data_IF_858696921100
#
_entry.id   IF_858696921100
#
_cell.length_a   1.000
_cell.length_b   1.000
_cell.length_c   1.000
_cell.angle_alpha   90.00
_cell.angle_beta   90.00
_cell.angle_gamma   90.00
#
_symmetry.space_group_name_H-M   'P 1'
#
loop_
_entity.id
_entity.type
_entity.pdbx_description
1 polymer ?
#
# COMPACT_ATOMS: atom_id res chain seq x y z
N UNK A 1 -76.30 -137.11 -59.82
CA UNK A 1 -75.03 -136.12 -60.32
C UNK A 1 -74.85 -134.70 -60.76
N UNK A 2 -76.08 -134.35 -60.55
CA UNK A 2 -76.25 -132.80 -61.58
C UNK A 2 -76.26 -131.50 -59.97
N UNK A 3 -76.54 -132.63 -58.99
CA UNK A 3 -77.05 -131.68 -57.63
C UNK A 3 -76.39 -130.69 -56.84
N UNK A 4 -74.76 -131.50 -56.89
CA UNK A 4 -73.69 -131.14 -56.04
C UNK A 4 -72.54 -130.13 -56.40
N UNK A 5 -72.42 -129.72 -57.88
CA UNK A 5 -72.20 -129.01 -58.26
C UNK A 5 -72.38 -127.42 -57.98
N UNK A 6 -73.23 -127.00 -57.57
CA UNK A 6 -74.18 -125.62 -57.78
C UNK A 6 -73.81 -125.51 -56.06
N UNK A 7 -74.22 -126.33 -55.06
CA UNK A 7 -73.92 -125.88 -54.00
C UNK A 7 -72.24 -125.38 -53.33
N UNK A 8 -71.64 -125.69 -54.20
CA UNK A 8 -69.81 -125.24 -53.99
C UNK A 8 -69.72 -124.17 -54.45
N UNK A 9 -70.09 -123.16 -55.86
CA UNK A 9 -70.19 -122.06 -56.80
C UNK A 9 -70.81 -121.20 -55.39
N UNK A 10 -72.09 -121.31 -55.00
CA UNK A 10 -72.80 -120.36 -54.08
C UNK A 10 -71.82 -119.98 -52.49
N UNK A 11 -71.26 -121.41 -52.25
CA UNK A 11 -69.98 -120.91 -51.43
C UNK A 11 -68.92 -120.06 -51.26
N UNK A 12 -68.49 -120.09 -52.82
CA UNK A 12 -67.49 -119.66 -52.96
C UNK A 12 -67.58 -118.29 -53.25
N UNK A 13 -69.08 -117.70 -53.74
CA UNK A 13 -69.47 -116.54 -53.91
C UNK A 13 -69.49 -115.65 -52.86
N UNK A 14 -69.99 -116.56 -51.94
CA UNK A 14 -70.67 -115.79 -50.24
C UNK A 14 -69.29 -115.39 -49.71
N UNK A 15 -68.53 -116.24 -49.44
CA UNK A 15 -67.14 -116.39 -48.97
C UNK A 15 -66.28 -114.79 -49.55
N UNK A 16 -66.47 -114.86 -51.10
CA UNK A 16 -65.93 -113.88 -51.62
C UNK A 16 -66.34 -112.31 -51.21
N UNK A 17 -67.83 -112.09 -51.08
CA UNK A 17 -68.74 -111.27 -50.77
C UNK A 17 -68.13 -111.14 -49.25
N UNK A 18 -68.42 -112.19 -48.25
CA UNK A 18 -67.69 -112.24 -46.66
C UNK A 18 -66.41 -111.03 -46.82
N UNK A 19 -64.86 -111.37 -47.39
CA UNK A 19 -63.84 -111.15 -47.65
C UNK A 19 -63.33 -110.10 -48.10
N UNK A 20 -64.64 -109.33 -49.38
CA UNK A 20 -65.12 -108.05 -49.51
C UNK A 20 -65.33 -106.83 -48.64
N UNK A 21 -66.37 -107.57 -47.84
CA UNK A 21 -66.81 -106.45 -46.88
C UNK A 21 -66.03 -106.36 -45.52
N UNK A 22 -65.44 -107.37 -45.50
CA UNK A 22 -64.13 -107.71 -44.53
C UNK A 22 -63.53 -106.41 -44.65
N UNK A 23 -62.86 -106.70 -45.77
CA UNK A 23 -61.70 -105.50 -46.18
C UNK A 23 -62.22 -103.93 -46.49
N UNK A 24 -63.32 -103.60 -46.72
CA UNK A 24 -64.25 -102.37 -46.63
C UNK A 24 -64.01 -102.06 -45.26
N UNK A 25 -65.05 -103.11 -43.93
CA UNK A 25 -65.04 -102.60 -42.86
C UNK A 25 -63.26 -102.44 -42.46
N UNK A 26 -62.71 -103.00 -42.66
CA UNK A 26 -60.93 -102.80 -42.26
C UNK A 26 -61.05 -101.28 -43.06
N UNK A 27 -60.75 -101.05 -44.28
CA UNK A 27 -60.49 -99.65 -44.48
C UNK A 27 -61.20 -98.36 -44.32
N UNK A 28 -62.68 -98.44 -43.91
CA UNK A 28 -63.01 -97.71 -42.75
C UNK A 28 -62.45 -97.59 -41.52
N UNK A 29 -62.44 -98.39 -40.44
CA UNK A 29 -61.49 -98.43 -39.49
C UNK A 29 -60.15 -97.89 -39.85
N UNK A 30 -59.37 -98.19 -40.60
CA UNK A 30 -58.13 -97.62 -41.07
C UNK A 30 -58.15 -96.13 -41.39
N UNK A 31 -59.36 -95.24 -42.34
CA UNK A 31 -59.47 -94.33 -42.47
C UNK A 31 -60.20 -93.37 -41.05
N UNK A 32 -60.95 -94.36 -40.33
CA UNK A 32 -61.01 -93.28 -38.85
C UNK A 32 -59.97 -93.33 -37.83
N UNK A 33 -59.03 -94.06 -37.93
CA UNK A 33 -58.02 -93.97 -36.84
C UNK A 33 -57.23 -93.24 -37.59
N UNK A 34 -57.17 -93.05 -38.97
CA UNK A 34 -55.97 -91.91 -39.38
C UNK A 34 -57.03 -90.82 -39.38
N UNK A 35 -58.16 -90.32 -39.27
CA UNK A 35 -58.38 -89.25 -39.20
C UNK A 35 -58.83 -88.67 -37.86
N UNK A 36 -58.71 -89.83 -37.04
CA UNK A 36 -58.24 -89.56 -35.20
C UNK A 36 -57.09 -89.00 -34.71
N UNK A 37 -55.83 -89.79 -35.59
CA UNK A 37 -54.40 -89.70 -35.79
C UNK A 37 -53.96 -88.09 -36.24
N UNK A 38 -54.65 -87.83 -37.12
CA UNK A 38 -54.60 -86.32 -38.15
C UNK A 38 -55.58 -85.64 -36.83
N UNK A 39 -56.19 -85.76 -36.36
CA UNK A 39 -56.66 -85.07 -35.32
C UNK A 39 -56.04 -84.42 -34.27
N UNK A 40 -55.23 -85.67 -34.09
CA UNK A 40 -54.62 -85.24 -32.38
C UNK A 40 -53.10 -84.78 -33.08
N UNK A 41 -52.46 -85.55 -34.05
CA UNK A 41 -51.34 -84.53 -34.51
C UNK A 41 -51.69 -82.90 -34.75
N UNK A 42 -52.77 -82.61 -35.13
CA UNK A 42 -52.93 -81.32 -35.62
C UNK A 42 -53.30 -80.21 -34.26
N UNK A 43 -53.98 -81.43 -33.09
CA UNK A 43 -54.07 -80.36 -32.15
C UNK A 43 -52.70 -80.38 -31.34
N UNK A 44 -51.91 -80.92 -31.57
CA UNK A 44 -50.31 -81.26 -30.75
C UNK A 44 -49.45 -79.98 -31.43
N UNK A 45 -49.51 -80.40 -32.63
CA UNK A 45 -48.73 -79.11 -33.19
C UNK A 45 -49.50 -77.18 -33.21
N UNK A 46 -50.34 -77.34 -32.40
CA UNK A 46 -51.42 -75.94 -32.04
C UNK A 46 -51.05 -75.77 -30.68
N UNK A 47 -51.18 -76.61 -29.68
CA UNK A 47 -50.42 -76.42 -28.84
C UNK A 47 -48.84 -76.09 -28.49
N UNK A 48 -48.12 -76.97 -29.41
CA UNK A 48 -46.74 -76.92 -29.64
C UNK A 48 -46.47 -75.45 -30.08
N UNK A 49 -47.21 -74.64 -30.99
CA UNK A 49 -46.97 -73.49 -31.26
C UNK A 49 -47.67 -72.56 -30.12
N UNK A 50 -48.53 -72.79 -29.60
CA UNK A 50 -48.55 -71.72 -28.19
C UNK A 50 -47.74 -72.00 -27.17
N UNK A 51 -47.18 -73.26 -27.07
CA UNK A 51 -46.11 -73.11 -26.21
C UNK A 51 -44.81 -72.29 -26.79
N UNK A 52 -44.47 -72.38 -28.02
CA UNK A 52 -43.36 -71.98 -28.34
C UNK A 52 -43.61 -70.19 -28.53
N UNK A 53 -44.95 -69.77 -28.40
CA UNK A 53 -45.28 -68.71 -28.95
C UNK A 53 -45.13 -67.85 -27.27
N UNK A 54 -45.62 -68.52 -26.10
CA UNK A 54 -45.75 -68.00 -24.50
C UNK A 54 -44.43 -68.17 -23.98
N UNK A 55 -42.90 -69.21 -24.70
CA UNK A 55 -41.93 -68.85 -24.41
C UNK A 55 -41.23 -68.16 -24.93
N UNK A 56 -41.43 -67.62 -25.95
CA UNK A 56 -40.88 -66.32 -26.84
C UNK A 56 -41.20 -64.96 -26.03
N UNK A 57 -42.41 -64.90 -25.80
CA UNK A 57 -42.76 -63.93 -24.79
C UNK A 57 -42.12 -63.70 -23.37
N UNK A 58 -42.33 -64.89 -22.95
CA UNK A 58 -41.04 -65.02 -21.43
C UNK A 58 -39.61 -64.68 -22.12
N UNK A 59 -39.49 -64.80 -23.10
CA UNK A 59 -37.47 -64.46 -23.29
C UNK A 59 -37.82 -62.96 -23.48
N UNK A 60 -38.92 -62.56 -24.74
CA UNK A 60 -38.61 -60.89 -24.44
C UNK A 60 -38.99 -60.15 -23.11
N UNK A 61 -39.30 -60.84 -22.36
CA UNK A 61 -39.82 -60.01 -20.95
C UNK A 61 -38.65 -60.04 -20.19
N UNK A 62 -37.81 -61.21 -19.88
CA UNK A 62 -36.54 -61.26 -19.73
C UNK A 62 -35.56 -60.70 -19.81
N UNK A 63 -35.44 -60.29 -21.30
CA UNK A 63 -34.36 -59.42 -21.64
C UNK A 63 -34.62 -57.91 -21.83
N UNK A 64 -35.84 -57.90 -21.48
CA UNK A 64 -36.50 -56.04 -21.51
C UNK A 64 -36.06 -55.94 -19.76
N UNK A 65 -36.25 -56.72 -18.94
CA UNK A 65 -35.89 -56.80 -17.41
C UNK A 65 -34.28 -56.26 -17.34
N UNK A 66 -33.52 -57.82 -17.67
CA UNK A 66 -31.98 -57.41 -17.92
C UNK A 66 -31.67 -55.97 -18.51
N UNK A 67 -32.10 -55.39 -19.71
CA UNK A 67 -32.44 -54.23 -20.08
C UNK A 67 -32.59 -52.95 -19.10
N UNK A 68 -33.24 -52.74 -18.80
CA UNK A 68 -33.69 -52.03 -17.31
C UNK A 68 -32.52 -52.15 -16.02
N UNK A 69 -32.18 -53.04 -15.79
CA UNK A 69 -31.52 -53.46 -14.83
C UNK A 69 -29.93 -52.81 -15.03
N UNK A 70 -29.59 -52.99 -16.64
CA UNK A 70 -28.66 -52.81 -16.86
C UNK A 70 -28.57 -50.90 -16.70
N UNK A 71 -29.42 -50.37 -17.68
CA UNK A 71 -29.25 -48.91 -17.62
C UNK A 71 -29.13 -48.51 -16.08
N UNK A 72 -30.00 -49.48 -15.11
CA UNK A 72 -30.26 -48.92 -13.82
C UNK A 72 -28.80 -48.54 -13.00
N UNK A 73 -28.37 -49.63 -12.99
CA UNK A 73 -26.63 -49.44 -13.11
C UNK A 73 -25.52 -48.90 -13.37
N UNK A 74 -25.98 -48.58 -14.62
CA UNK A 74 -25.12 -47.42 -15.47
C UNK A 74 -25.47 -46.31 -14.31
N UNK A 75 -26.51 -45.84 -14.35
CA UNK A 75 -26.97 -44.85 -14.09
C UNK A 75 -26.85 -44.30 -12.31
N UNK A 76 -26.79 -45.37 -11.65
CA UNK A 76 -26.39 -45.51 -10.52
C UNK A 76 -24.69 -45.30 -10.51
N UNK A 77 -23.57 -45.76 -10.96
CA UNK A 77 -22.31 -46.00 -11.51
C UNK A 77 -21.91 -44.53 -11.70
N UNK A 78 -22.52 -43.49 -12.51
CA UNK A 78 -22.67 -42.50 -12.85
C UNK A 78 -22.75 -41.59 -11.69
N UNK A 79 -23.81 -41.63 -11.12
CA UNK A 79 -24.32 -40.61 -9.88
C UNK A 79 -23.16 -41.49 -8.78
N UNK A 80 -22.76 -42.02 -8.37
CA UNK A 80 -21.58 -42.38 -7.47
C UNK A 80 -20.28 -41.38 -7.74
N UNK A 81 -20.39 -41.26 -9.36
CA UNK A 81 -18.81 -40.98 -9.70
C UNK A 81 -19.02 -39.38 -9.78
N UNK A 82 -20.14 -38.77 -9.79
CA UNK A 82 -20.35 -37.25 -9.78
C UNK A 82 -20.23 -37.09 -8.57
N UNK A 83 -20.97 -37.96 -7.14
CA UNK A 83 -20.47 -37.54 -5.69
C UNK A 83 -19.13 -38.14 -5.18
N UNK A 84 -18.48 -39.11 -5.91
CA UNK A 84 -16.86 -38.89 -5.79
C UNK A 84 -15.98 -37.69 -5.72
N UNK A 85 -16.65 -37.44 -7.22
CA UNK A 85 -15.63 -36.22 -7.18
C UNK A 85 -15.90 -34.87 -6.98
N UNK A 86 -17.71 -34.65 -6.69
CA UNK A 86 -17.83 -33.75 -5.58
C UNK A 86 -17.22 -33.40 -4.14
N UNK A 87 -17.38 -34.59 -3.19
CA UNK A 87 -16.19 -34.64 -2.43
C UNK A 87 -15.05 -34.49 -2.43
N UNK A 88 -14.42 -34.95 -3.36
CA UNK A 88 -12.66 -34.79 -3.55
C UNK A 88 -12.84 -33.06 -3.86
N UNK A 89 -13.55 -32.66 -4.38
CA UNK A 89 -13.64 -30.96 -4.61
C UNK A 89 -13.68 -30.41 -2.95
N UNK A 90 -14.66 -30.86 -2.45
CA UNK A 90 -15.18 -29.86 -1.05
C UNK A 90 -13.92 -30.54 -0.45
N UNK A 91 -13.17 -31.50 -0.22
CA UNK A 91 -11.69 -31.96 0.48
C UNK A 91 -10.86 -31.09 0.03
N UNK A 92 -10.75 -30.64 -1.48
CA UNK A 92 -9.29 -29.78 -1.92
C UNK A 92 -9.57 -27.99 -1.65
N UNK A 93 -10.78 -27.41 -1.68
CA UNK A 93 -11.29 -26.54 -0.82
C UNK A 93 -11.16 -26.25 0.12
N UNK A 94 -11.78 -27.24 1.14
CA UNK A 94 -11.61 -27.37 2.56
C UNK A 94 -10.03 -27.50 3.17
N UNK A 95 -8.84 -28.24 2.71
CA UNK A 95 -7.51 -28.32 2.37
C UNK A 95 -6.64 -26.66 2.09
N UNK A 96 -7.28 -25.95 1.21
CA UNK A 96 -7.07 -24.59 0.51
C UNK A 96 -7.20 -23.61 1.98
N UNK A 97 -8.28 -23.85 2.26
CA UNK A 97 -9.20 -22.57 3.09
C UNK A 97 -8.05 -23.01 4.99
N UNK A 98 -7.71 -24.27 4.89
CA UNK A 98 -7.34 -24.31 5.91
C UNK A 98 -5.22 -23.90 6.26
N UNK A 99 -4.89 -24.05 4.84
CA UNK A 99 -3.30 -23.23 4.10
C UNK A 99 -3.95 -21.72 4.50
N UNK A 100 -4.70 -21.25 3.88
CA UNK A 100 -4.75 -19.91 3.91
C UNK A 100 -4.62 -19.12 5.80
N UNK A 101 -5.53 -19.63 6.27
CA UNK A 101 -5.98 -19.63 8.06
C UNK A 101 -4.94 -19.45 8.25
N UNK A 102 -3.73 -20.86 8.55
CA UNK A 102 -2.36 -20.72 8.74
C UNK A 102 -1.83 -19.80 8.22
N UNK A 103 -1.70 -19.44 6.92
CA UNK A 103 -0.84 -18.43 6.78
C UNK A 103 -0.85 -17.13 7.38
N UNK A 104 -2.26 -16.54 7.46
CA UNK A 104 -2.99 -15.48 7.86
C UNK A 104 -2.72 -15.69 9.34
N UNK A 105 -2.49 -16.24 9.65
CA UNK A 105 -2.49 -16.47 11.49
C UNK A 105 -0.71 -16.01 11.83
N UNK A 106 -0.36 -16.84 10.76
CA UNK A 106 1.24 -16.63 11.53
C UNK A 106 2.03 -14.73 10.48
N UNK A 107 1.14 -14.27 9.78
CA UNK A 107 1.09 -12.97 9.02
C UNK A 107 0.62 -12.10 10.98
N UNK A 108 -0.45 -12.50 10.80
CA UNK A 108 -0.62 -11.79 12.23
C UNK A 108 0.10 -11.52 13.29
N UNK A 109 0.65 -12.89 13.94
CA UNK A 109 1.52 -12.78 15.00
C UNK A 109 2.39 -12.02 14.63
N UNK A 110 3.63 -12.14 13.33
CA UNK A 110 4.41 -11.43 12.93
C UNK A 110 4.16 -9.85 13.14
N UNK A 111 3.00 -9.41 12.79
CA UNK A 111 2.47 -7.77 13.04
C UNK A 111 2.19 -7.70 14.46
N UNK A 112 1.76 -8.52 15.31
CA UNK A 112 2.09 -8.23 16.72
C UNK A 112 3.36 -7.52 17.43
N UNK A 113 3.74 -8.80 16.98
CA UNK A 113 5.91 -8.77 17.27
C UNK A 113 6.57 -7.25 16.57
N UNK A 114 5.79 -6.97 15.49
CA UNK A 114 6.62 -5.54 14.91
C UNK A 114 6.08 -4.31 16.02
N UNK A 115 4.72 -4.66 15.94
CA UNK A 115 4.15 -3.25 16.93
C UNK A 115 4.64 -3.54 18.12
N UNK A 116 4.77 -4.13 18.86
CA UNK A 116 5.43 -4.86 20.12
C UNK A 116 6.99 -3.95 19.71
N UNK A 117 7.96 -4.21 19.29
CA UNK A 117 8.86 -3.40 19.04
C UNK A 117 9.37 -2.20 18.74
N UNK A 118 8.24 -1.85 17.70
CA UNK A 118 8.27 -0.22 17.73
C UNK A 118 7.71 0.38 18.79
N UNK A 119 6.60 0.14 19.44
CA UNK A 119 5.92 0.51 20.84
C UNK A 119 7.36 0.63 21.79
N UNK A 120 8.18 -0.62 22.25
CA UNK A 120 9.20 -0.51 23.18
C UNK A 120 10.61 0.63 22.62
N UNK A 121 10.66 0.79 21.66
CA UNK A 121 11.60 1.33 20.90
C UNK A 121 11.29 2.54 20.58
N UNK A 122 10.05 3.30 20.58
CA UNK A 122 8.81 4.37 20.84
C UNK A 122 9.14 5.29 22.19
N UNK A 123 8.77 4.24 22.98
CA UNK A 123 9.26 4.52 24.72
C UNK A 123 10.55 4.83 24.95
N UNK A 124 11.47 4.13 24.57
CA UNK A 124 12.93 4.37 24.44
C UNK A 124 13.21 5.76 23.93
N UNK A 125 12.89 6.27 22.92
CA UNK A 125 12.93 7.51 22.28
C UNK A 125 12.51 8.59 22.70
N UNK A 126 11.51 8.74 23.68
CA UNK A 126 10.30 9.32 24.39
C UNK A 126 11.33 9.81 25.95
N UNK A 127 11.66 8.37 26.36
CA UNK A 127 12.79 8.55 27.42
C UNK A 127 13.67 8.84 27.37
N UNK A 128 14.84 9.30 26.10
CA UNK A 128 15.76 10.30 25.76
C UNK A 128 15.47 11.37 25.48
N UNK A 129 14.25 11.89 24.45
CA UNK A 129 13.95 13.13 24.55
C UNK A 129 13.36 13.77 25.90
N UNK A 130 13.20 13.20 26.77
CA UNK A 130 12.50 13.88 28.38
C UNK A 130 13.89 14.00 28.87
N UNK A 131 14.87 12.97 29.07
CA UNK A 131 16.27 13.43 29.80
C UNK A 131 17.11 14.54 28.74
N UNK A 132 16.87 14.89 27.65
CA UNK A 132 17.41 15.57 26.74
C UNK A 132 16.81 17.27 27.16
N UNK A 133 15.51 17.53 27.43
CA UNK A 133 14.63 18.53 27.73
C UNK A 133 15.10 19.01 28.88
N UNK A 134 15.35 17.58 29.82
CA UNK A 134 15.69 18.40 31.13
C UNK A 134 17.39 19.37 31.55
N UNK A 135 17.84 18.29 30.55
CA UNK A 135 19.05 18.91 30.09
C UNK A 135 19.28 20.18 29.66
N UNK A 136 18.68 20.39 28.74
CA UNK A 136 18.36 21.89 27.89
C UNK A 136 18.02 22.57 28.67
N UNK A 137 16.96 22.64 29.92
CA UNK A 137 16.40 23.31 30.68
C UNK A 137 17.49 23.75 31.74
N UNK A 138 18.42 22.70 32.55
CA UNK A 138 19.44 22.62 33.23
C UNK A 138 20.37 23.87 32.87
N UNK A 139 20.76 23.45 31.63
CA UNK A 139 21.86 24.82 30.80
C UNK A 139 21.00 26.48 30.47
N UNK A 140 19.77 26.16 30.24
CA UNK A 140 19.22 27.39 30.33
C UNK A 140 19.67 28.40 31.70
N UNK A 141 19.11 27.55 32.45
CA UNK A 141 19.90 28.50 33.86
C UNK A 141 21.16 28.76 34.30
N UNK A 142 22.24 28.33 33.06
CA UNK A 142 23.54 28.31 33.82
C UNK A 142 24.68 29.72 32.39
N UNK A 143 23.62 29.71 31.83
CA UNK A 143 24.07 31.27 30.31
C UNK A 143 24.11 32.36 31.35
N UNK A 144 25.38 33.12 32.02
CA UNK A 144 25.58 34.10 32.82
C UNK A 144 24.39 35.18 32.09
N UNK A 145 23.13 36.09 33.20
CA UNK A 145 22.39 36.82 32.42
C UNK A 145 23.04 38.06 32.62
N UNK A 146 24.04 38.10 32.44
CA UNK A 146 25.12 39.31 33.23
C UNK A 146 25.90 39.88 31.92
N UNK A 147 25.55 39.47 30.96
CA UNK A 147 26.54 39.76 29.33
C UNK A 147 25.96 41.50 29.29
N UNK A 148 27.10 42.27 29.94
CA UNK A 148 25.84 43.83 29.51
C UNK A 148 26.75 43.81 28.34
N UNK A 149 24.71 44.24 27.75
CA UNK A 149 24.58 44.63 26.19
C UNK A 149 25.05 46.33 26.60
N UNK A 150 26.63 46.61 25.81
CA UNK A 150 26.43 48.79 25.79
C UNK A 150 26.55 48.79 24.65
N UNK A 151 25.71 49.87 24.41
CA UNK A 151 25.61 50.48 23.18
C UNK A 151 26.48 51.58 23.10
N UNK A 152 27.25 51.67 21.79
CA UNK A 152 28.06 52.81 21.48
C UNK A 152 27.31 53.91 20.61
N UNK A 153 27.05 54.86 20.89
CA UNK A 153 25.83 55.29 19.56
C UNK A 153 26.43 57.06 19.55
N UNK A 154 27.34 56.95 18.46
CA UNK A 154 28.23 58.42 18.31
C UNK A 154 26.60 59.77 17.89
N UNK A 155 25.72 60.07 17.47
CA UNK A 155 24.31 60.44 17.39
C UNK A 155 23.54 60.47 18.83
N UNK A 156 23.76 60.73 19.76
CA UNK A 156 23.14 60.66 21.24
C UNK A 156 21.39 61.38 21.36
N UNK A 157 21.30 62.23 20.07
CA UNK A 157 20.18 63.31 20.37
C UNK A 157 19.20 62.43 19.41
N UNK A 158 18.93 61.26 18.44
CA UNK A 158 18.51 60.82 17.70
C UNK A 158 18.18 59.08 17.81
N UNK A 159 18.98 58.91 18.67
CA UNK A 159 18.03 57.16 18.61
C UNK A 159 18.02 57.48 20.34
N UNK A 160 16.90 56.48 21.05
CA UNK A 160 16.26 56.32 22.28
C UNK A 160 16.94 54.57 22.36
N UNK A 161 17.01 54.00 23.92
CA UNK A 161 17.48 53.11 24.52
C UNK A 161 16.96 53.16 25.24
N UNK A 162 16.12 51.56 25.27
CA UNK A 162 15.22 51.14 26.36
C UNK A 162 15.97 49.54 26.29
N UNK A 163 16.15 49.32 28.01
CA UNK A 163 16.17 48.09 28.69
C UNK A 163 15.24 47.23 28.66
N UNK A 164 15.06 46.12 28.26
CA UNK A 164 14.05 45.26 28.45
C UNK A 164 14.42 43.64 29.15
N UNK A 165 13.82 43.15 29.91
CA UNK A 165 14.04 42.08 30.09
C UNK A 165 14.66 41.17 29.44
N UNK A 166 15.76 40.48 30.11
CA UNK A 166 16.69 39.36 29.58
C UNK A 166 17.57 39.92 29.03
N UNK A 167 18.22 40.59 28.97
CA UNK A 167 19.46 41.75 28.12
C UNK A 167 18.81 41.87 26.85
N UNK A 168 18.17 42.17 26.40
CA UNK A 168 17.15 42.83 24.86
C UNK A 168 17.04 44.40 25.10
N UNK A 169 17.80 44.87 24.40
CA UNK A 169 17.92 46.22 23.85
C UNK A 169 16.82 46.69 22.94
N UNK A 170 15.93 47.75 23.22
CA UNK A 170 15.03 47.86 22.39
C UNK A 170 15.84 49.64 21.61
N UNK A 171 16.34 49.73 20.53
CA UNK A 171 16.75 51.08 19.68
C UNK A 171 15.23 51.42 18.92
N UNK A 172 15.20 53.01 19.12
CA UNK A 172 14.13 54.04 18.69
C UNK A 172 14.99 54.84 17.78
N UNK A 173 14.88 54.88 16.33
CA UNK A 173 15.14 55.88 15.96
C UNK A 173 14.21 56.92 15.74
N UNK A 174 14.27 58.74 16.01
CA UNK A 174 13.52 59.34 16.02
C UNK A 174 13.41 60.48 14.78
N UNK A 175 14.26 60.34 13.94
CA UNK A 175 14.64 61.25 12.63
C UNK A 175 15.08 60.30 11.45
N UNK A 176 14.72 60.93 10.23
CA UNK A 176 15.12 60.49 9.27
C UNK A 176 16.60 60.46 9.10
N UNK A 177 17.72 60.04 9.26
CA UNK A 177 18.69 59.98 9.04
C UNK A 177 19.32 58.81 9.35
N UNK A 178 20.77 58.75 8.10
CA UNK A 178 21.59 57.53 8.60
C UNK A 178 22.14 57.53 9.85
N UNK A 179 22.03 56.13 10.73
CA UNK A 179 22.56 55.54 11.90
C UNK A 179 22.95 54.60 12.04
N UNK A 180 24.59 54.73 12.25
CA UNK A 180 25.25 53.35 12.76
C UNK A 180 25.27 53.31 14.25
N UNK A 181 25.03 52.28 14.89
CA UNK A 181 25.59 51.65 16.38
C UNK A 181 26.55 50.87 16.51
N UNK A 182 26.72 50.53 17.78
CA UNK A 182 27.90 49.47 18.19
C UNK A 182 27.40 48.51 19.21
N UNK A 183 27.77 47.53 19.38
CA UNK A 183 28.01 46.93 21.09
C UNK A 183 29.52 47.41 21.25
N UNK A 184 29.62 47.56 22.63
CA UNK A 184 31.16 47.93 23.13
C UNK A 184 31.82 47.00 22.99
N UNK A 185 31.46 45.56 23.21
CA UNK A 185 31.65 44.09 23.69
C UNK A 185 32.75 43.64 22.90
N UNK A 186 34.26 43.80 22.85
CA UNK A 186 35.08 43.41 21.48
C UNK A 186 34.95 41.66 21.92
N UNK A 187 34.65 41.31 20.64
CA UNK A 187 34.60 40.04 20.28
C UNK A 187 35.98 39.19 20.25
N UNK A 188 36.78 38.42 21.35
CA UNK A 188 37.79 37.88 21.13
C UNK A 188 37.76 36.81 22.20
N UNK A 189 38.47 35.51 21.27
CA UNK A 189 38.10 34.15 21.95
C UNK A 189 36.67 33.46 22.31
N UNK A 190 35.96 33.20 21.54
CA UNK A 190 35.20 32.35 21.62
C UNK A 190 34.12 32.35 20.04
N UNK A 191 33.14 32.46 20.29
CA UNK A 191 32.13 31.98 19.50
C UNK A 191 30.83 32.62 19.73
N UNK A 192 30.74 33.89 19.22
CA UNK A 192 29.47 34.97 19.86
C UNK A 192 28.46 35.27 18.51
N UNK A 193 27.19 35.48 19.53
CA UNK A 193 26.30 35.58 18.86
C UNK A 193 25.39 36.90 18.83
N UNK A 194 24.45 37.15 17.91
CA UNK A 194 23.67 38.61 18.14
C UNK A 194 22.63 38.04 17.15
N UNK A 195 21.50 38.59 17.54
CA UNK A 195 20.18 38.39 17.07
C UNK A 195 19.56 40.28 16.97
N UNK A 196 18.54 40.22 15.67
CA UNK A 196 18.27 41.59 15.83
C UNK A 196 16.67 41.40 15.24
N UNK A 197 15.77 41.94 15.86
CA UNK A 197 14.59 42.41 14.87
C UNK A 197 14.21 43.64 14.72
N UNK A 198 14.00 43.87 13.04
CA UNK A 198 14.01 45.34 12.67
C UNK A 198 12.24 45.16 12.65
N UNK A 199 11.65 46.75 12.90
CA UNK A 199 10.50 47.27 12.63
C UNK A 199 10.06 48.56 11.81
N UNK A 200 9.17 48.51 11.77
CA UNK A 200 8.80 50.36 11.08
C UNK A 200 9.69 50.64 10.01
N UNK A 201 10.47 49.23 9.16
CA UNK A 201 11.29 49.64 8.10
C UNK A 201 11.15 50.42 6.80
N UNK A 202 9.74 50.51 6.19
CA UNK A 202 9.37 50.55 5.29
C UNK A 202 10.20 51.87 4.32
N UNK A 203 10.61 51.51 3.20
CA UNK A 203 11.54 52.27 2.66
C UNK A 203 12.96 53.18 3.04
N UNK A 204 13.21 52.23 4.33
CA UNK A 204 14.02 52.61 4.84
C UNK A 204 15.30 51.05 4.72
N UNK A 205 16.68 51.84 5.18
CA UNK A 205 17.93 50.62 4.75
C UNK A 205 18.25 50.41 6.33
N UNK A 206 18.35 48.79 6.56
CA UNK A 206 18.96 48.38 7.49
C UNK A 206 19.67 47.21 7.43
N UNK A 207 20.54 46.93 8.55
CA UNK A 207 21.68 45.76 8.48
C UNK A 207 22.08 45.66 9.72
N UNK A 208 22.49 44.29 10.00
CA UNK A 208 23.24 43.48 11.09
C UNK A 208 25.12 43.57 10.80
N UNK A 209 25.87 43.20 11.57
CA UNK A 209 27.44 43.61 10.80
C UNK A 209 28.67 43.51 12.18
N UNK A 210 29.43 43.56 11.32
CA UNK A 210 30.67 43.76 12.58
C UNK A 210 31.43 45.21 12.16
N UNK A 211 31.95 45.75 13.07
CA UNK A 211 33.35 46.76 12.77
C UNK A 211 34.57 46.66 13.39
N UNK A 212 35.26 47.10 12.81
CA UNK A 212 36.63 46.93 13.28
C UNK A 212 36.77 48.07 14.79
N UNK A 213 37.17 46.83 16.16
CA UNK A 213 37.09 47.78 16.73
C UNK A 213 38.17 49.03 17.35
N UNK A 214 39.16 49.38 16.23
CA UNK A 214 39.82 50.25 16.36
C UNK A 214 39.05 51.14 15.86
N UNK A 215 38.10 51.41 15.34
CA UNK A 215 37.29 52.16 13.94
C UNK A 215 36.02 52.70 15.21
N UNK A 216 36.03 54.52 15.19
CA UNK A 216 34.97 55.00 15.76
C UNK A 216 34.43 55.20 14.61
N UNK A 217 32.95 55.14 14.78
CA UNK A 217 31.88 55.04 13.71
C UNK A 217 31.60 56.78 13.93
N UNK A 218 31.50 57.01 13.19
CA UNK A 218 30.88 59.10 12.61
C UNK A 218 29.54 58.87 12.91
N UNK A 219 29.17 59.70 13.59
CA UNK A 219 27.65 60.14 13.13
C UNK A 219 27.11 60.49 11.87
N UNK A 220 25.81 59.66 11.32
CA UNK A 220 25.57 59.70 10.26
C UNK A 220 26.35 59.19 8.89
N UNK A 221 27.52 57.85 9.54
CA UNK A 221 28.03 57.17 8.60
C UNK A 221 27.19 56.45 7.91
N UNK A 222 27.56 55.70 7.12
CA UNK A 222 26.45 54.53 5.98
C UNK A 222 27.71 54.06 5.97
N UNK A 223 27.77 52.54 6.11
CA UNK A 223 28.32 51.20 6.14
C UNK A 223 28.98 50.48 4.58
N UNK A 224 27.78 51.17 3.71
CA UNK A 224 28.35 51.36 2.33
C UNK A 224 29.29 52.12 1.62
N UNK A 225 29.50 53.48 2.47
CA UNK A 225 30.54 54.63 2.11
C UNK A 225 31.98 54.91 2.49
N UNK A 226 32.89 54.91 1.83
CA UNK A 226 34.09 55.30 2.22
C UNK A 226 33.90 56.47 3.04
N UNK A 227 34.90 56.77 4.08
CA UNK A 227 35.82 55.82 4.44
C UNK A 227 35.41 54.43 5.13
N UNK A 228 34.26 54.78 5.59
CA UNK A 228 33.45 54.11 6.36
C UNK A 228 33.63 52.39 6.13
N UNK A 229 33.52 52.22 4.90
CA UNK A 229 33.18 50.82 4.56
C UNK A 229 34.26 49.73 4.37
N UNK A 230 35.46 50.29 4.43
CA UNK A 230 36.84 49.78 4.79
C UNK A 230 37.08 49.12 6.05
N UNK A 231 36.26 49.25 7.15
CA UNK A 231 36.13 48.88 8.33
C UNK A 231 34.88 48.22 9.26
N UNK A 232 34.17 47.80 7.72
CA UNK A 232 32.58 47.57 8.27
C UNK A 232 32.59 46.26 7.11
N UNK A 233 31.42 44.94 7.56
CA UNK A 233 30.86 44.09 7.27
C UNK A 233 29.82 43.87 7.38
N UNK A 234 29.00 44.01 6.52
CA UNK A 234 27.54 44.43 6.91
C UNK A 234 26.49 43.16 6.13
N UNK A 235 25.53 42.57 6.66
CA UNK A 235 24.19 41.79 5.60
C UNK A 235 22.80 42.71 6.22
N UNK A 236 22.87 43.33 4.95
CA UNK A 236 21.87 44.73 4.76
C UNK A 236 20.47 44.53 4.17
N UNK A 237 19.23 44.69 4.44
CA UNK A 237 18.35 45.18 4.17
C UNK A 237 17.64 45.94 3.47
N UNK A 238 17.03 46.04 2.02
CA UNK A 238 15.89 47.40 2.08
C UNK A 238 14.39 47.02 1.98
N UNK A 239 13.90 47.32 2.96
CA UNK A 239 12.28 47.03 2.64
C UNK A 239 11.76 48.00 1.66
N UNK A 240 11.55 47.58 0.12
CA UNK A 240 10.71 48.92 -0.54
C UNK A 240 9.29 48.11 -0.57
N UNK A 241 8.49 48.45 -1.01
CA UNK A 241 7.05 48.55 -1.01
C UNK A 241 6.60 48.58 -3.04
N UNK A 242 7.82 48.92 -3.49
CA UNK A 242 7.89 49.29 -5.06
C UNK A 242 8.56 48.09 -5.69
N UNK A 243 7.80 48.02 -7.03
CA UNK A 243 7.91 47.04 -7.79
C UNK A 243 9.70 47.42 -8.62
N UNK A 244 10.14 46.96 -7.67
CA UNK A 244 12.13 47.43 -8.06
C UNK A 244 13.01 45.96 -7.66
N UNK A 245 11.86 44.77 -8.46
CA UNK A 245 12.49 43.27 -8.20
C UNK A 245 13.98 42.98 -8.92
N UNK A 246 15.00 43.79 -9.06
CA UNK A 246 15.99 43.45 -9.75
C UNK A 246 17.21 43.96 -9.31
N UNK A 247 17.00 44.85 -8.50
CA UNK A 247 18.37 45.45 -8.25
C UNK A 247 18.74 45.09 -6.26
N UNK A 248 17.94 44.49 -5.92
CA UNK A 248 18.24 44.14 -3.88
C UNK A 248 18.84 43.00 -3.78
N UNK A 249 19.33 41.86 -4.36
CA UNK A 249 19.69 40.43 -4.38
C UNK A 249 21.17 41.26 -3.71
N UNK A 250 21.36 42.31 -3.49
CA UNK A 250 22.92 43.23 -3.11
C UNK A 250 23.40 43.45 -1.37
N UNK A 251 22.90 42.67 -0.70
CA UNK A 251 22.79 42.51 0.59
C UNK A 251 24.05 42.48 1.50
N UNK A 252 24.99 42.13 1.31
CA UNK A 252 26.20 41.42 1.67
C UNK A 252 27.62 42.33 1.51
N UNK A 253 27.90 43.40 2.48
CA UNK A 253 29.42 44.55 2.10
C UNK A 253 30.32 43.96 3.10
N UNK A 254 31.63 43.92 2.74
CA UNK A 254 32.98 43.88 3.35
C UNK A 254 33.71 44.37 2.46
N UNK A 255 34.48 45.47 3.55
CA UNK A 255 35.24 46.29 3.52
C UNK A 255 35.28 47.28 1.67
N UNK A 256 34.36 47.60 1.78
CA UNK A 256 33.97 47.81 0.38
C UNK A 256 33.35 46.99 -0.68
N UNK A 257 33.97 46.01 -0.95
CA UNK A 257 33.13 45.25 -1.54
C UNK A 257 31.91 44.40 -1.54
N UNK A 258 31.14 44.17 -2.61
CA UNK A 258 29.78 43.95 -2.38
C UNK A 258 29.50 42.63 -3.02
N UNK A 259 28.94 41.42 -2.50
CA UNK A 259 28.56 40.01 -2.84
C UNK A 259 27.18 39.95 -2.62
N UNK A 260 26.61 38.91 -3.42
CA UNK A 260 24.92 38.73 -3.41
C UNK A 260 25.22 37.37 -3.17
N UNK A 261 23.80 37.01 -2.53
CA UNK A 261 23.45 35.54 -2.50
C UNK A 261 22.60 35.38 -1.10
N UNK A 262 22.25 36.38 -0.31
CA UNK A 262 21.75 35.77 1.10
C UNK A 262 20.20 36.20 0.67
N UNK A 263 19.26 35.99 1.66
CA UNK A 263 17.95 36.68 1.57
C UNK A 263 17.99 38.21 1.83
N UNK A 264 16.79 38.56 0.92
CA UNK A 264 16.24 39.73 1.56
C UNK A 264 15.34 39.43 3.09
N UNK A 265 15.55 40.33 3.89
CA UNK A 265 15.05 40.15 5.69
C UNK A 265 14.13 41.29 5.44
N UNK A 266 12.51 41.37 6.30
CA UNK A 266 11.60 41.99 6.00
C UNK A 266 11.18 42.11 7.95
N UNK A 267 10.49 43.37 7.96
CA UNK A 267 10.06 43.55 9.51
C UNK A 267 9.54 42.57 10.44
N UNK A 268 9.89 42.14 11.59
CA UNK A 268 9.21 41.19 12.09
C UNK A 268 10.25 39.95 12.26
N UNK A 269 11.18 39.78 11.21
CA UNK A 269 12.08 38.68 11.38
C UNK A 269 13.40 38.40 11.78
N UNK A 270 13.64 37.45 12.20
CA UNK A 270 14.88 37.37 13.38
C UNK A 270 15.92 37.16 12.60
N UNK A 271 17.03 38.23 12.47
CA UNK A 271 18.16 38.71 11.93
C UNK A 271 19.51 37.94 12.54
N UNK A 272 19.99 36.76 12.76
CA UNK A 272 21.14 36.13 13.60
C UNK A 272 22.20 36.31 13.09
N UNK A 273 23.20 36.94 13.45
CA UNK A 273 24.69 36.77 13.00
C UNK A 273 25.27 36.07 14.14
N UNK A 274 26.44 35.22 13.97
CA UNK A 274 27.40 34.41 14.37
C UNK A 274 29.00 34.40 14.17
N UNK A 275 29.79 35.05 15.21
CA UNK A 275 31.26 35.58 14.96
C UNK A 275 32.18 34.21 15.40
N UNK A 276 32.81 33.47 15.06
CA UNK A 276 33.92 32.49 15.09
C UNK A 276 35.14 33.33 15.15
N UNK A 277 35.87 33.77 16.28
CA UNK A 277 37.30 34.30 16.22
C UNK A 277 38.43 33.53 16.00
N UNK A 278 37.91 32.32 16.20
CA UNK A 278 39.29 31.04 16.19
C UNK A 278 39.64 30.41 14.25
N UNK A 279 38.10 30.81 13.72
CA UNK A 279 37.79 30.46 12.68
C UNK A 279 38.01 31.74 11.96
N UNK A 280 37.61 32.73 12.46
CA UNK A 280 37.73 33.97 11.85
C UNK A 280 36.79 34.46 10.46
N UNK A 281 35.35 33.36 11.28
CA UNK A 281 34.18 33.83 10.25
C UNK A 281 33.31 34.41 10.74
N UNK A 282 32.48 34.92 10.00
CA UNK A 282 30.86 35.73 10.27
C UNK A 282 30.15 35.03 9.33
N UNK A 283 29.07 34.26 10.07
CA UNK A 283 27.96 33.81 9.59
C UNK A 283 26.73 34.21 9.63
N UNK A 284 25.49 34.48 8.72
CA UNK A 284 24.28 35.07 9.02
C UNK A 284 23.20 33.72 8.61
N UNK A 285 22.15 34.40 9.88
CA UNK A 285 21.09 33.27 9.50
C UNK A 285 19.57 34.47 9.69
N UNK A 286 18.76 33.88 8.85
CA UNK A 286 17.45 34.20 8.38
C UNK A 286 15.95 33.39 9.36
N UNK A 287 15.86 34.08 10.07
CA UNK A 287 14.57 32.96 10.86
C UNK A 287 15.19 31.16 11.46
N UNK A 288 16.61 31.39 11.71
CA UNK A 288 17.35 30.39 11.57
C UNK A 288 17.48 29.07 10.71
N UNK A 289 17.67 29.96 9.29
CA UNK A 289 18.05 29.37 8.17
C UNK A 289 19.00 29.99 8.03
N UNK A 290 20.36 29.47 7.86
CA UNK A 290 21.86 29.76 7.44
C UNK A 290 21.86 30.60 6.08
N UNK A 291 22.27 31.78 5.96
CA UNK A 291 22.50 32.20 4.37
C UNK A 291 23.99 31.84 3.77
N UNK A 292 23.96 31.90 2.42
CA UNK A 292 25.11 31.28 1.42
C UNK A 292 26.12 32.37 1.65
N UNK A 293 26.11 33.47 1.59
CA UNK A 293 27.40 34.27 2.09
C UNK A 293 27.33 34.55 2.67
N UNK A 294 28.51 34.23 3.62
CA UNK A 294 29.06 34.90 4.75
C UNK A 294 31.12 35.00 4.59
N UNK A 295 31.29 35.49 5.30
CA UNK A 295 32.33 36.16 5.70
C UNK A 295 33.72 35.50 5.82
N UNK A 296 34.82 35.41 5.56
CA UNK A 296 35.88 35.12 5.88
C UNK A 296 37.13 35.47 6.05
N UNK A 297 38.42 34.82 6.81
CA UNK A 297 39.22 35.60 6.94
C UNK A 297 39.67 36.84 7.96
N UNK A 298 38.54 37.22 8.46
CA UNK A 298 38.50 37.92 9.84
C UNK A 298 39.88 38.20 10.80
N UNK A 299 40.73 38.50 10.85
CA UNK A 299 41.97 38.40 11.66
C UNK A 299 41.76 39.83 12.66
N UNK A 300 40.89 41.06 12.57
CA UNK A 300 41.41 42.05 13.17
C UNK A 300 40.37 41.73 14.64
N UNK A 301 40.26 42.61 15.61
CA UNK A 301 39.35 42.89 17.04
C UNK A 301 38.14 43.55 16.22
N UNK A 302 36.87 42.65 16.98
CA UNK A 302 35.43 43.35 16.17
C UNK A 302 34.75 43.59 17.06
N UNK A 303 33.69 44.63 16.78
CA UNK A 303 32.20 44.37 17.67
C UNK A 303 30.89 44.62 16.99
N UNK A 304 30.16 43.81 17.11
CA UNK A 304 28.83 43.89 16.34
C UNK A 304 28.13 45.32 16.47
N UNK A 305 27.54 45.12 14.96
CA UNK A 305 26.64 46.72 14.90
C UNK A 305 25.58 46.46 14.43
#
# INVERSE_FOLDING_TARGET
>A
ENENIRTEQDKVKQDKLKRLEQEKQKEIQEKERLKIEFGQVSQEKNQEKRRADIAEQRTRIVEQEKQKEIQEKERLKSDLGKEIQEKNKEKYEKDRQYIRAEDAEIRARRLEEDIQKEKTEKQRKDQEMMKLRDEIEKIKFKIPQDFPITIINPDRSQINIIDEVGGIKKIIKTQHKNNCISLSQVLENGVYSMEAVFQDTDNEWMGVGIVQDSYNIPASSRPNQSPHSEHMAVYGAQNTNLFMNSFNSRNTWCKGNRTDGNAIYQNDQIVKMEYDSDKGTLIFFLDNIQQPVYITGIKEKVRFM
#
